data_IF_158488725468
#
_entry.id   IF_158488725468
#
_cell.length_a   1.000
_cell.length_b   1.000
_cell.length_c   1.000
_cell.angle_alpha   90.00
_cell.angle_beta   90.00
_cell.angle_gamma   90.00
#
_symmetry.space_group_name_H-M   'P 1'
#
loop_
_entity.id
_entity.type
_entity.pdbx_description
1 polymer ?
#
# COMPACT_ATOMS: atom_id res chain seq x y z
N UNK A 1 29.93 55.38 29.82
CA UNK A 1 28.65 54.96 29.08
C UNK A 1 29.76 54.78 27.92
N UNK A 2 30.13 54.00 27.70
CA UNK A 2 30.67 53.83 25.93
C UNK A 2 30.92 51.91 25.68
N UNK A 3 29.35 51.97 24.51
CA UNK A 3 29.54 50.44 24.47
C UNK A 3 30.89 50.02 23.17
N UNK A 4 31.86 49.52 23.90
CA UNK A 4 32.31 48.78 22.64
C UNK A 4 32.42 47.47 21.94
N UNK A 5 32.38 47.90 20.62
CA UNK A 5 32.73 46.96 19.49
C UNK A 5 33.76 46.02 19.62
N UNK A 6 33.82 44.73 20.33
CA UNK A 6 35.07 43.42 20.32
C UNK A 6 34.53 42.24 19.49
N UNK A 7 35.10 41.81 18.76
CA UNK A 7 34.59 40.59 17.59
C UNK A 7 35.19 39.10 17.85
N UNK A 8 34.49 38.47 17.23
CA UNK A 8 34.81 37.02 17.18
C UNK A 8 35.25 36.00 18.13
N UNK A 9 34.36 35.33 18.47
CA UNK A 9 35.03 33.71 18.54
C UNK A 9 33.92 32.72 18.15
N UNK A 10 34.75 32.36 17.11
CA UNK A 10 34.48 30.98 16.32
C UNK A 10 34.96 30.41 17.81
N UNK A 11 33.78 29.18 17.75
CA UNK A 11 34.36 27.76 18.95
C UNK A 11 34.01 26.74 17.89
N UNK A 12 34.96 26.31 17.45
CA UNK A 12 34.56 25.04 16.90
C UNK A 12 34.71 23.58 17.50
N UNK A 13 33.92 22.86 16.78
CA UNK A 13 33.46 21.34 17.01
C UNK A 13 32.27 21.19 18.19
N UNK A 14 31.37 21.26 18.26
CA UNK A 14 30.32 20.85 18.25
C UNK A 14 30.07 19.47 17.17
N UNK A 15 30.85 18.59 17.03
CA UNK A 15 30.18 17.09 16.15
C UNK A 15 29.18 16.86 16.30
N UNK A 16 27.33 17.09 16.16
CA UNK A 16 26.17 16.65 15.97
C UNK A 16 26.71 15.20 15.29
N UNK A 17 27.22 13.96 16.52
CA UNK A 17 27.09 12.59 15.70
C UNK A 17 25.90 12.59 15.21
N UNK A 18 25.19 12.34 14.16
CA UNK A 18 24.34 11.63 13.40
C UNK A 18 24.81 10.84 12.58
N UNK A 19 25.38 9.81 12.95
CA UNK A 19 25.93 8.63 12.06
C UNK A 19 24.35 8.05 11.26
N UNK A 20 23.75 8.38 10.37
CA UNK A 20 22.43 7.30 10.12
C UNK A 20 22.74 7.22 8.93
N UNK A 21 22.57 5.85 8.68
CA UNK A 21 23.72 4.96 7.63
C UNK A 21 22.91 5.36 6.22
N UNK A 22 23.48 5.82 5.56
CA UNK A 22 22.37 5.83 3.77
C UNK A 22 21.90 4.04 3.50
N UNK A 23 21.01 4.86 2.88
CA UNK A 23 19.97 3.46 2.67
C UNK A 23 21.03 1.82 1.81
N UNK A 24 22.02 2.31 1.16
CA UNK A 24 23.25 0.71 0.68
C UNK A 24 23.78 0.42 1.76
N UNK A 25 24.03 1.65 2.81
CA UNK A 25 25.17 1.03 4.12
C UNK A 25 23.72 0.22 5.24
N UNK A 26 22.81 0.75 5.72
CA UNK A 26 21.98 0.09 6.03
C UNK A 26 21.68 -1.21 5.13
N UNK A 27 20.74 -1.50 4.01
CA UNK A 27 20.87 -2.95 3.48
C UNK A 27 22.63 -3.63 3.53
N UNK A 28 23.42 -3.31 3.58
CA UNK A 28 24.84 -3.80 3.63
C UNK A 28 24.61 -4.48 5.53
N UNK A 29 24.60 -3.51 6.05
CA UNK A 29 24.00 -4.32 7.90
C UNK A 29 23.86 -5.26 7.99
N UNK A 30 22.19 -4.98 7.53
CA UNK A 30 21.19 -6.26 7.22
C UNK A 30 21.54 -7.62 6.55
N UNK A 31 22.25 -7.23 5.80
CA UNK A 31 23.00 -8.47 4.91
C UNK A 31 23.93 -9.36 5.80
N UNK A 32 25.05 -8.43 6.80
CA UNK A 32 25.79 -8.71 7.51
C UNK A 32 25.19 -9.41 8.76
N UNK A 33 23.88 -9.11 9.18
CA UNK A 33 22.89 -9.60 10.29
C UNK A 33 22.00 -10.73 9.30
N UNK A 34 22.56 -11.36 8.79
CA UNK A 34 21.74 -12.45 7.65
C UNK A 34 20.41 -12.04 7.63
N UNK A 35 20.29 -10.82 7.99
CA UNK A 35 18.43 -10.73 7.83
C UNK A 35 17.87 -10.28 6.13
N UNK A 36 18.99 -10.11 5.40
CA UNK A 36 18.68 -9.91 3.91
C UNK A 36 19.32 -10.21 3.24
N UNK A 37 19.12 -11.16 2.02
CA UNK A 37 20.30 -11.31 0.97
C UNK A 37 20.40 -11.15 -0.04
N UNK A 38 21.84 -10.71 -0.49
CA UNK A 38 22.40 -9.94 -1.23
C UNK A 38 21.63 -10.00 -2.67
N UNK A 39 21.34 -8.96 -3.33
CA UNK A 39 21.01 -8.90 -4.66
C UNK A 39 21.81 -8.16 -4.99
N UNK A 40 21.99 -7.65 -6.45
CA UNK A 40 22.57 -7.28 -7.45
C UNK A 40 21.46 -6.09 -8.03
N UNK A 41 20.37 -6.57 -8.28
CA UNK A 41 19.43 -5.76 -8.86
C UNK A 41 19.38 -4.66 -7.58
N UNK A 42 19.29 -5.08 -6.19
CA UNK A 42 18.46 -4.56 -5.30
C UNK A 42 19.50 -3.38 -4.81
N UNK A 43 20.97 -3.67 -4.94
CA UNK A 43 22.07 -2.66 -4.70
C UNK A 43 22.20 -1.67 -5.88
N UNK A 44 21.48 -1.98 -7.00
CA UNK A 44 21.96 -1.12 -7.96
C UNK A 44 20.38 0.01 -7.74
N UNK A 45 19.52 -0.68 -7.25
CA UNK A 45 18.62 0.34 -6.76
C UNK A 45 18.79 1.09 -5.87
N UNK A 46 19.77 0.63 -5.11
CA UNK A 46 19.77 1.28 -3.81
C UNK A 46 21.05 2.20 -3.54
N UNK A 47 21.72 1.77 -4.77
CA UNK A 47 22.52 3.40 -5.76
C UNK A 47 22.04 4.35 -5.75
N UNK A 48 21.37 4.35 -6.44
CA UNK A 48 20.02 5.29 -6.96
C UNK A 48 19.41 6.11 -5.99
N UNK A 49 18.93 5.03 -4.85
CA UNK A 49 18.03 5.55 -3.38
C UNK A 49 18.95 6.53 -2.89
N UNK A 50 20.45 6.11 -2.74
CA UNK A 50 21.18 6.70 -2.07
C UNK A 50 21.58 8.23 -2.65
N UNK A 51 21.38 8.68 -4.17
CA UNK A 51 21.79 9.90 -4.43
C UNK A 51 20.31 10.58 -4.25
N UNK A 52 19.04 10.30 -3.58
CA UNK A 52 17.85 10.66 -3.49
C UNK A 52 18.13 10.91 -2.14
N UNK A 53 18.73 10.02 -1.05
CA UNK A 53 19.16 10.90 0.23
C UNK A 53 19.87 11.75 0.38
N UNK A 54 20.80 12.03 -0.16
CA UNK A 54 21.67 13.11 -0.34
C UNK A 54 21.22 14.33 -0.39
N UNK A 55 20.44 14.38 -1.39
CA UNK A 55 19.65 15.36 -2.08
C UNK A 55 18.56 15.81 -0.55
N UNK A 56 18.19 15.09 -0.27
CA UNK A 56 17.07 15.32 1.05
C UNK A 56 18.07 15.35 2.50
N UNK A 57 19.46 15.28 2.35
CA UNK A 57 19.84 15.13 3.68
C UNK A 57 20.60 16.86 3.13
N UNK A 58 20.43 17.28 2.86
CA UNK A 58 20.91 19.10 1.86
C UNK A 58 19.42 19.64 2.19
N UNK A 59 17.93 19.08 1.69
CA UNK A 59 16.99 19.64 1.63
C UNK A 59 16.56 20.60 2.72
N UNK A 60 16.36 22.11 2.52
CA UNK A 60 15.32 22.48 3.10
C UNK A 60 14.31 22.72 2.68
N UNK A 61 12.98 22.57 2.98
CA UNK A 61 11.86 22.34 2.65
C UNK A 61 11.19 23.82 2.80
N UNK A 62 11.60 24.63 4.43
CA UNK A 62 11.05 25.79 4.39
C UNK A 62 11.83 26.79 3.15
N UNK A 63 12.60 26.81 3.35
CA UNK A 63 13.41 27.80 2.12
C UNK A 63 12.47 27.44 0.61
N UNK A 64 12.52 26.32 0.42
CA UNK A 64 11.69 26.20 -0.62
C UNK A 64 10.75 26.80 -1.11
N UNK A 65 10.38 26.60 0.38
CA UNK A 65 8.19 27.33 0.37
C UNK A 65 8.58 28.55 0.37
N UNK A 66 9.61 29.44 1.03
CA UNK A 66 9.84 30.58 1.08
C UNK A 66 10.22 31.49 -0.32
N UNK A 67 11.08 30.79 -0.83
CA UNK A 67 11.41 31.06 -2.22
C UNK A 67 10.52 30.99 -3.27
N UNK A 68 9.59 30.31 -3.05
CA UNK A 68 8.46 30.55 -3.95
C UNK A 68 7.27 31.39 -3.52
N UNK A 69 7.17 31.90 -2.41
CA UNK A 69 6.04 33.39 -2.28
C UNK A 69 6.84 34.08 -2.34
N UNK A 70 8.49 33.96 -2.47
CA UNK A 70 9.42 35.12 -2.85
C UNK A 70 8.79 35.71 -4.35
N UNK A 71 9.03 34.57 -5.15
CA UNK A 71 8.71 34.09 -6.57
C UNK A 71 7.32 35.21 -7.12
N UNK A 72 6.21 34.57 -6.93
CA UNK A 72 4.88 34.73 -6.49
C UNK A 72 4.73 36.62 -6.45
N UNK A 73 5.30 36.96 -5.61
CA UNK A 73 5.14 38.29 -5.53
C UNK A 73 5.73 39.42 -6.50
N UNK A 74 7.00 38.98 -7.29
CA UNK A 74 7.62 39.49 -8.33
C UNK A 74 6.74 39.42 -9.88
N UNK A 75 5.26 39.24 -9.90
CA UNK A 75 4.85 38.76 -10.65
C UNK A 75 3.52 39.25 -10.89
N UNK A 76 3.00 39.89 -11.98
CA UNK A 76 2.17 40.30 -11.70
C UNK A 76 0.74 39.35 -11.62
N UNK A 77 -0.90 39.64 -10.83
CA UNK A 77 -1.96 38.83 -10.40
C UNK A 77 -1.83 37.91 -11.88
N UNK A 78 -2.49 38.81 -12.65
CA UNK A 78 -2.81 38.49 -14.19
C UNK A 78 -1.81 37.25 -14.47
N UNK A 79 -0.65 37.22 -14.40
CA UNK A 79 0.59 36.60 -15.19
C UNK A 79 0.92 35.45 -14.03
N UNK A 80 0.57 35.12 -12.96
CA UNK A 80 0.23 34.28 -12.02
C UNK A 80 -0.65 33.43 -12.44
N UNK A 81 -2.23 34.21 -12.56
CA UNK A 81 -2.99 33.46 -13.04
C UNK A 81 -2.82 32.47 -14.37
N UNK A 82 -2.32 33.17 -15.62
CA UNK A 82 -1.97 32.50 -16.60
C UNK A 82 -0.78 31.36 -16.25
N UNK A 83 -0.13 31.86 -16.18
CA UNK A 83 1.08 30.75 -15.02
C UNK A 83 0.10 29.49 -14.78
N UNK A 84 -0.52 29.61 -13.44
CA UNK A 84 -1.38 28.80 -13.26
C UNK A 84 -2.12 27.88 -14.08
N UNK A 85 -2.73 28.60 -15.02
CA UNK A 85 -3.14 27.96 -16.35
C UNK A 85 -2.50 26.89 -17.20
N UNK A 86 -1.00 27.20 -17.66
CA UNK A 86 0.13 26.90 -18.67
C UNK A 86 0.86 26.24 -17.52
N UNK A 87 0.67 24.92 -17.35
CA UNK A 87 1.70 23.64 -17.05
C UNK A 87 2.48 24.38 -15.36
N UNK A 88 2.70 23.80 -14.39
CA UNK A 88 3.19 23.94 -13.38
C UNK A 88 4.56 23.90 -13.61
N UNK A 89 5.20 25.51 -13.39
CA UNK A 89 6.89 25.32 -13.43
C UNK A 89 7.07 24.38 -12.09
N UNK A 90 7.51 22.67 -12.05
CA UNK A 90 8.38 22.30 -11.69
C UNK A 90 9.52 22.54 -10.72
N UNK A 91 9.66 23.39 -9.23
CA UNK A 91 11.04 24.72 -8.87
C UNK A 91 12.11 23.32 -8.97
N UNK A 92 12.78 23.92 -9.79
CA UNK A 92 14.29 23.07 -10.05
C UNK A 92 15.14 22.19 -8.64
N UNK A 93 14.88 22.78 -7.56
CA UNK A 93 15.40 22.94 -6.32
C UNK A 93 15.15 21.83 -5.18
N UNK A 94 14.17 20.94 -5.06
CA UNK A 94 13.35 19.98 -4.76
C UNK A 94 13.64 18.89 -5.03
N UNK A 95 14.52 18.04 -4.11
CA UNK A 95 14.46 16.68 -4.34
C UNK A 95 13.68 15.78 -5.49
N UNK A 96 14.19 14.74 -6.36
CA UNK A 96 12.90 13.86 -6.91
C UNK A 96 12.83 12.48 -6.41
N UNK A 97 11.97 12.47 -6.59
CA UNK A 97 10.90 11.26 -6.10
C UNK A 97 11.66 9.72 -6.66
N UNK A 98 11.14 8.89 -6.24
CA UNK A 98 11.32 7.56 -6.55
C UNK A 98 10.06 6.91 -6.80
N UNK A 99 9.42 6.15 -8.42
CA UNK A 99 9.07 5.40 -8.90
C UNK A 99 9.03 4.04 -9.03
N UNK A 100 9.18 3.08 -8.18
CA UNK A 100 10.00 2.15 -8.25
C UNK A 100 8.46 0.76 -8.67
N UNK A 101 8.96 0.42 -9.82
CA UNK A 101 7.86 -0.97 -10.50
C UNK A 101 8.66 -1.94 -10.62
N UNK A 102 7.98 -2.88 -10.47
CA UNK A 102 8.60 -4.46 -11.28
C UNK A 102 7.28 -5.34 -10.72
N UNK A 103 7.88 -6.88 -10.83
CA UNK A 103 6.58 -7.90 -10.34
C UNK A 103 6.20 -8.32 -9.12
N UNK A 104 5.76 -9.16 -8.50
CA UNK A 104 4.83 -9.41 -7.59
C UNK A 104 6.14 -10.61 -6.63
N UNK A 105 6.46 -9.46 -5.52
CA UNK A 105 7.94 -10.17 -4.63
C UNK A 105 9.07 -10.19 -4.88
N UNK A 106 9.94 -9.09 -5.64
CA UNK A 106 11.22 -8.65 -6.00
C UNK A 106 11.35 -7.99 -5.02
N UNK A 107 10.68 -7.49 -4.33
CA UNK A 107 11.36 -6.95 -2.85
C UNK A 107 11.19 -5.56 -2.97
N UNK A 108 10.24 -4.54 -3.69
CA UNK A 108 10.46 -3.57 -4.10
C UNK A 108 9.61 -2.66 -2.33
N UNK A 109 8.91 -3.28 -1.25
CA UNK A 109 8.77 -2.84 -0.33
C UNK A 109 9.73 -2.74 0.95
N UNK A 110 10.48 -3.85 0.83
CA UNK A 110 11.94 -3.96 1.21
C UNK A 110 12.75 -2.53 1.14
N UNK A 111 13.04 -2.59 0.13
CA UNK A 111 13.64 -1.30 -0.56
C UNK A 111 13.13 0.28 -0.21
N UNK A 112 11.05 0.40 -0.43
CA UNK A 112 11.40 1.16 0.22
C UNK A 112 11.33 1.15 1.69
N UNK A 113 11.18 0.15 2.66
CA UNK A 113 11.44 0.35 3.94
C UNK A 113 13.06 0.46 4.35
N UNK A 114 13.76 0.38 3.70
CA UNK A 114 15.12 0.96 3.70
C UNK A 114 15.00 2.50 3.75
N UNK A 115 14.68 3.11 2.52
CA UNK A 115 14.86 4.47 2.35
C UNK A 115 13.95 4.89 3.46
N UNK A 116 12.96 4.63 4.07
CA UNK A 116 12.38 5.33 4.85
C UNK A 116 12.53 5.28 6.36
N UNK A 117 13.29 4.28 6.42
CA UNK A 117 14.23 4.27 7.99
C UNK A 117 15.47 4.86 7.74
N UNK A 118 16.01 5.17 6.76
CA UNK A 118 17.25 6.36 6.24
C UNK A 118 17.08 7.78 5.79
N UNK A 119 15.43 8.05 5.95
CA UNK A 119 15.39 9.23 5.51
C UNK A 119 15.89 10.28 7.32
N UNK A 120 16.41 11.28 6.63
CA UNK A 120 16.95 12.58 7.39
C UNK A 120 15.98 12.94 9.02
N UNK A 121 16.54 13.00 9.61
CA UNK A 121 15.96 13.44 11.17
C UNK A 121 15.44 14.89 10.89
N UNK A 122 15.48 15.35 10.25
CA UNK A 122 15.32 16.91 9.87
C UNK A 122 13.83 17.29 9.30
N UNK A 123 13.58 16.28 8.62
CA UNK A 123 12.76 16.17 7.85
C UNK A 123 11.42 14.92 8.45
N UNK A 124 10.02 15.26 8.11
CA UNK A 124 9.07 14.66 8.35
C UNK A 124 8.69 13.96 7.53
N UNK A 125 8.40 12.54 8.11
CA UNK A 125 7.96 11.73 6.69
C UNK A 125 6.94 10.35 7.18
N UNK A 126 5.88 9.73 6.25
CA UNK A 126 4.58 9.48 6.13
C UNK A 126 4.33 7.95 5.11
N UNK A 127 4.15 7.35 5.89
CA UNK A 127 4.25 6.15 4.96
C UNK A 127 2.39 5.14 4.60
N UNK A 128 1.89 4.90 3.64
CA UNK A 128 0.39 4.81 3.77
C UNK A 128 0.54 4.15 2.19
N UNK A 129 -0.68 3.04 2.45
CA UNK A 129 -1.20 2.07 1.04
C UNK A 129 -1.68 3.49 -0.13
N UNK A 130 -1.73 3.33 -0.83
CA UNK A 130 -2.22 4.41 -2.01
C UNK A 130 -3.52 4.29 -1.61
N UNK A 131 -4.42 3.56 -1.30
CA UNK A 131 -5.93 3.32 -1.41
C UNK A 131 -5.95 4.53 -0.36
N UNK A 132 -5.54 4.26 1.18
CA UNK A 132 -5.91 4.71 2.28
C UNK A 132 -5.38 6.54 1.94
N UNK A 133 -4.25 6.65 1.22
CA UNK A 133 -3.82 7.82 0.79
C UNK A 133 -5.39 8.79 -0.20
N UNK A 134 -5.76 8.31 -1.03
CA UNK A 134 -7.02 8.49 -1.83
C UNK A 134 -8.02 8.71 -1.14
N UNK A 135 -8.07 7.77 -0.01
CA UNK A 135 -9.34 7.95 0.57
C UNK A 135 -9.29 9.19 1.59
N UNK A 136 -7.90 9.63 2.36
CA UNK A 136 -7.36 10.82 2.75
C UNK A 136 -7.96 11.65 1.92
N UNK A 137 -7.79 12.05 0.66
CA UNK A 137 -7.99 13.17 -0.26
C UNK A 137 -8.89 13.65 0.13
N UNK A 138 -10.02 12.43 -0.72
CA UNK A 138 -11.43 12.35 -1.01
C UNK A 138 -11.79 13.11 0.69
N UNK A 139 -11.66 12.39 1.70
CA UNK A 139 -12.32 12.94 2.62
C UNK A 139 -11.93 14.49 2.73
N UNK A 140 -10.80 15.21 2.75
CA UNK A 140 -10.76 16.61 2.99
C UNK A 140 -11.24 16.99 1.76
N UNK A 141 -11.13 16.86 0.63
CA UNK A 141 -11.71 17.16 -0.38
C UNK A 141 -13.31 17.42 0.16
N UNK A 142 -14.22 16.51 0.25
CA UNK A 142 -15.16 16.59 0.79
C UNK A 142 -15.65 17.88 2.32
N UNK A 143 -14.72 17.85 2.84
CA UNK A 143 -14.45 18.92 3.91
C UNK A 143 -14.63 20.20 3.10
N UNK A 144 -13.62 20.67 2.32
CA UNK A 144 -13.88 21.80 1.34
C UNK A 144 -14.38 22.06 0.44
N UNK A 145 -15.36 21.42 0.06
CA UNK A 145 -16.38 21.53 -0.71
C UNK A 145 -17.78 22.22 0.09
N UNK A 146 -17.63 22.37 0.95
CA UNK A 146 -18.62 22.83 2.42
C UNK A 146 -18.42 24.33 2.16
N UNK A 147 -17.16 24.72 1.82
CA UNK A 147 -16.80 25.99 2.22
C UNK A 147 -16.13 26.66 0.63
N UNK A 148 -16.22 26.00 -0.36
CA UNK A 148 -15.43 26.24 -1.69
C UNK A 148 -16.66 26.53 -2.81
N UNK A 149 -16.16 27.11 -4.23
CA UNK A 149 -17.45 27.27 -4.73
C UNK A 149 -17.24 26.09 -6.07
N UNK A 150 -16.14 25.34 -6.15
CA UNK A 150 -15.75 24.25 -7.31
C UNK A 150 -15.23 23.14 -6.74
N UNK A 151 -15.29 22.14 -7.30
CA UNK A 151 -14.69 21.12 -6.64
C UNK A 151 -13.18 20.83 -7.01
N UNK A 152 -12.88 21.26 -8.21
CA UNK A 152 -11.17 21.51 -8.28
C UNK A 152 -10.58 22.61 -7.66
N UNK A 153 -10.57 23.41 -6.82
CA UNK A 153 -10.55 24.16 -6.00
C UNK A 153 -10.67 23.61 -4.23
N UNK A 154 -11.45 22.39 -4.41
CA UNK A 154 -11.59 21.81 -3.26
C UNK A 154 -10.51 20.41 -2.89
N UNK A 155 -10.40 20.00 -3.93
CA UNK A 155 -9.59 19.07 -4.02
C UNK A 155 -7.88 19.95 -4.39
N UNK A 156 -7.74 21.10 -4.79
CA UNK A 156 -6.27 21.67 -4.72
C UNK A 156 -6.30 21.91 -2.73
N UNK A 157 -7.12 22.68 -2.59
CA UNK A 157 -7.12 22.78 -1.03
C UNK A 157 -6.70 21.64 -0.04
N UNK A 158 -7.26 20.20 -0.43
CA UNK A 158 -6.89 18.98 0.54
C UNK A 158 -5.54 18.79 0.36
N UNK A 159 -5.34 18.75 -1.22
CA UNK A 159 -3.93 18.04 -1.36
C UNK A 159 -2.97 19.31 -0.89
N UNK A 160 -3.07 20.86 -0.95
CA UNK A 160 -2.07 21.54 -0.05
C UNK A 160 -2.24 21.55 1.13
N UNK A 161 -3.12 20.73 2.22
CA UNK A 161 -3.24 20.62 3.35
C UNK A 161 -2.54 19.09 3.42
N UNK A 162 -2.55 18.25 2.66
CA UNK A 162 -1.62 16.94 2.96
C UNK A 162 -0.42 17.08 2.83
N UNK A 163 -0.35 17.82 1.70
CA UNK A 163 1.54 18.69 1.59
C UNK A 163 2.38 19.02 2.86
N UNK A 164 1.51 19.85 3.64
CA UNK A 164 1.52 20.47 4.84
C UNK A 164 2.02 18.72 5.82
N UNK A 165 1.68 17.94 6.03
CA UNK A 165 1.70 16.80 6.92
C UNK A 165 3.05 16.09 6.86
N UNK A 166 3.19 16.35 5.64
CA UNK A 166 5.16 15.37 5.81
C UNK A 166 5.76 15.94 4.10
N UNK A 167 7.16 15.85 4.28
CA UNK A 167 8.56 16.65 3.72
C UNK A 167 8.30 15.37 2.52
N UNK A 168 8.25 14.06 2.99
CA UNK A 168 8.49 12.96 2.43
C UNK A 168 7.16 11.92 2.58
N UNK A 169 6.66 11.60 1.74
CA UNK A 169 5.42 10.62 1.50
C UNK A 169 5.97 9.28 0.75
N UNK A 170 5.74 8.33 1.43
CA UNK A 170 5.98 6.69 0.71
C UNK A 170 4.91 6.28 0.32
N UNK A 171 4.44 6.23 -0.74
CA UNK A 171 2.58 5.38 -1.46
C UNK A 171 3.67 3.77 -1.46
N UNK A 172 2.93 2.94 -0.76
CA UNK A 172 2.91 1.94 -1.31
C UNK A 172 1.65 1.11 -2.13
N UNK A 173 2.25 0.63 -3.08
CA UNK A 173 1.32 -0.63 -3.89
C UNK A 173 -0.05 0.76 -4.30
N UNK A 174 1.13 1.27 -5.08
CA UNK A 174 0.11 2.64 -6.46
C UNK A 174 -0.44 1.85 -7.45
N UNK A 175 -1.92 2.03 -7.44
CA UNK A 175 -2.27 0.95 -8.65
C UNK A 175 -3.81 1.92 -8.68
N UNK A 176 -3.84 2.74 -9.52
CA UNK A 176 -5.25 3.42 -10.16
C UNK A 176 -5.40 2.43 -11.35
N UNK A 177 -7.03 2.22 -10.36
CA UNK A 177 -8.72 1.67 -11.33
C UNK A 177 -9.76 2.25 -11.12
N UNK A 178 -9.78 3.60 -10.26
CA UNK A 178 -11.16 4.15 -10.09
C UNK A 178 -11.26 5.49 -11.05
N UNK A 179 -11.88 5.55 -11.81
CA UNK A 179 -12.27 7.15 -12.73
C UNK A 179 -12.21 8.05 -11.36
N UNK A 180 -12.59 8.22 -10.41
CA UNK A 180 -12.44 9.23 -9.65
C UNK A 180 -10.77 9.17 -9.08
N UNK A 181 -10.43 8.60 -8.39
CA UNK A 181 -9.22 8.67 -8.27
C UNK A 181 -8.34 9.29 -9.53
N UNK A 182 -8.79 8.75 -10.88
CA UNK A 182 -7.63 9.26 -11.97
C UNK A 182 -7.94 10.49 -12.07
N UNK A 183 -9.09 11.20 -11.89
CA UNK A 183 -9.32 12.49 -12.17
C UNK A 183 -9.18 13.47 -11.47
N UNK A 184 -8.74 12.92 -10.01
CA UNK A 184 -8.37 13.98 -8.97
C UNK A 184 -6.45 14.04 -9.09
N UNK A 185 -6.36 12.97 -8.97
CA UNK A 185 -4.02 12.38 -8.81
C UNK A 185 -3.64 13.63 -9.60
N UNK A 186 -3.82 13.98 -10.82
CA UNK A 186 -3.06 15.13 -11.02
C UNK A 186 -2.97 16.15 -10.33
N UNK A 187 -4.25 16.61 -9.60
CA UNK A 187 -4.14 17.78 -9.03
C UNK A 187 -3.51 17.67 -7.69
N UNK A 188 -3.60 16.33 -7.31
CA UNK A 188 -2.63 16.26 -6.34
C UNK A 188 -1.48 15.88 -6.19
N UNK A 189 -0.73 15.61 -7.23
CA UNK A 189 0.48 15.40 -7.10
C UNK A 189 1.36 16.47 -7.43
N UNK A 190 0.39 17.44 -8.24
CA UNK A 190 0.91 18.88 -8.66
C UNK A 190 0.87 19.51 -7.38
N UNK A 191 -0.04 19.68 -6.73
CA UNK A 191 0.18 20.29 -5.29
C UNK A 191 1.22 19.85 -4.40
N UNK A 192 1.32 18.55 -4.70
CA UNK A 192 2.63 18.21 -3.75
C UNK A 192 3.37 18.15 -3.67
N UNK A 193 4.53 18.05 -5.29
CA UNK A 193 5.48 18.70 -5.88
C UNK A 193 5.44 20.01 -5.69
N UNK A 194 4.61 20.70 -5.89
CA UNK A 194 4.67 22.53 -5.75
C UNK A 194 5.02 23.00 -4.20
N UNK A 195 4.35 22.21 -3.63
CA UNK A 195 4.89 22.31 -1.98
C UNK A 195 5.84 21.82 -1.81
N UNK A 196 6.95 21.16 -2.43
CA UNK A 196 8.21 20.73 -2.36
C UNK A 196 8.56 19.11 -1.77
N UNK A 197 6.88 18.22 -1.86
CA UNK A 197 7.29 17.38 -1.29
C UNK A 197 7.73 16.26 -1.81
N UNK A 198 8.47 15.10 -1.23
CA UNK A 198 9.39 13.95 -2.00
C UNK A 198 8.36 12.71 -1.95
N UNK A 199 8.53 12.49 -3.06
CA UNK A 199 7.55 10.94 -3.29
C UNK A 199 8.52 9.92 -3.40
N UNK A 200 8.02 8.47 -2.53
CA UNK A 200 8.57 7.24 -3.03
C UNK A 200 7.44 6.75 -3.45
N UNK A 201 7.47 5.55 -4.64
CA UNK A 201 6.08 5.10 -4.86
C UNK A 201 6.65 3.82 -5.10
N UNK A 202 5.40 2.56 -4.57
CA UNK A 202 6.23 0.98 -5.37
C UNK A 202 4.83 0.93 -5.68
N UNK A 203 4.91 0.38 -7.27
CA UNK A 203 3.92 -0.28 -7.84
C UNK A 203 4.34 -1.59 -8.52
N UNK A 204 3.51 -2.28 -9.29
CA UNK A 204 3.50 -3.73 -9.92
C UNK A 204 2.86 -3.10 -11.48
N UNK A 205 3.14 -1.93 -11.89
CA UNK A 205 2.76 -1.61 -13.00
C UNK A 205 4.13 -0.21 -13.26
N UNK A 206 4.75 0.26 -14.56
CA UNK A 206 5.04 1.12 -15.01
C UNK A 206 4.35 2.52 -15.21
N UNK A 207 4.75 4.14 -14.89
CA UNK A 207 3.62 4.81 -14.69
C UNK A 207 3.03 4.61 -16.20
N UNK A 208 3.02 4.31 -17.48
CA UNK A 208 2.82 4.83 -18.63
C UNK A 208 2.09 3.64 -18.33
N UNK A 209 1.30 2.62 -17.68
CA UNK A 209 0.60 1.51 -17.55
C UNK A 209 -0.26 1.64 -16.16
N UNK A 210 -0.29 2.85 -15.39
CA UNK A 210 -1.30 3.02 -14.69
C UNK A 210 -2.16 3.72 -14.97
N UNK A 211 -3.72 2.85 -14.86
CA UNK A 211 -5.00 3.20 -15.21
C UNK A 211 -4.86 2.75 -16.89
N UNK A 212 -4.16 1.62 -17.37
CA UNK A 212 -4.40 1.28 -18.69
C UNK A 212 -5.91 0.44 -18.96
N UNK A 213 -6.08 1.02 -20.05
CA UNK A 213 -8.26 0.40 -20.17
C UNK A 213 -8.65 1.45 -19.05
N UNK A 214 -8.64 2.28 -18.44
CA UNK A 214 -9.67 2.95 -17.75
C UNK A 214 -10.41 4.06 -18.81
N UNK A 215 -11.36 4.36 -18.24
CA UNK A 215 -12.62 5.65 -18.89
C UNK A 215 -11.88 6.79 -18.79
N UNK A 216 -11.99 7.68 -19.97
CA UNK A 216 -11.06 8.89 -20.50
C UNK A 216 -9.67 8.91 -20.02
N UNK A 217 -8.96 7.92 -20.30
CA UNK A 217 -7.27 7.43 -19.89
C UNK A 217 -7.13 9.28 -20.36
N UNK A 218 -7.07 9.41 -21.53
CA UNK A 218 -6.44 10.78 -21.87
C UNK A 218 -6.35 11.87 -21.07
N UNK A 219 -7.31 12.01 -20.24
CA UNK A 219 -7.61 13.30 -19.23
C UNK A 219 -5.97 12.59 -17.79
N UNK A 220 -6.02 11.71 -17.69
CA UNK A 220 -4.85 10.87 -16.50
C UNK A 220 -3.35 11.38 -17.22
N UNK A 221 -3.34 11.07 -18.52
CA UNK A 221 -1.90 11.59 -19.01
C UNK A 221 -1.14 12.11 -18.28
N UNK A 222 -1.53 13.05 -18.29
CA UNK A 222 -1.04 14.59 -17.70
C UNK A 222 -0.19 14.14 -16.26
N UNK A 223 -1.41 12.69 -15.81
CA UNK A 223 -0.42 12.90 -13.94
C UNK A 223 0.87 11.82 -14.50
N UNK A 224 0.58 10.69 -15.48
CA UNK A 224 1.80 10.19 -15.53
C UNK A 224 2.77 10.63 -16.03
N UNK A 225 2.93 11.52 -16.94
CA UNK A 225 3.84 12.75 -17.27
C UNK A 225 4.86 13.18 -15.97
N UNK A 226 3.52 13.87 -15.31
CA UNK A 226 3.99 14.47 -13.98
C UNK A 226 4.72 13.67 -13.24
N UNK A 227 4.21 12.14 -13.15
CA UNK A 227 4.77 11.23 -12.38
C UNK A 227 6.11 10.55 -12.49
N UNK A 228 6.65 10.68 -13.98
CA UNK A 228 7.51 10.14 -14.64
C UNK A 228 8.58 11.71 -14.01
N UNK A 229 8.03 13.23 -14.95
CA UNK A 229 9.16 13.88 -14.60
C UNK A 229 9.71 14.60 -13.25
N UNK A 230 8.70 14.25 -11.96
CA UNK A 230 9.33 14.30 -11.07
C UNK A 230 9.70 12.95 -9.84
N UNK A 231 10.24 12.11 -10.21
CA UNK A 231 10.72 10.75 -9.87
C UNK A 231 11.43 10.28 -11.13
N UNK A 232 12.93 9.93 -10.15
CA UNK A 232 13.36 8.90 -10.68
C UNK A 232 12.68 7.47 -11.11
N UNK A 233 12.23 6.73 -12.50
CA UNK A 233 11.48 5.67 -12.40
C UNK A 233 12.68 4.58 -12.42
N UNK A 234 12.16 3.61 -11.39
CA UNK A 234 13.37 2.46 -11.31
C UNK A 234 12.86 1.16 -11.82
N UNK A 235 13.50 0.36 -12.47
CA UNK A 235 12.47 -1.18 -12.71
C UNK A 235 13.64 -2.03 -11.84
N UNK A 236 12.65 -2.80 -11.09
CA UNK A 236 12.93 -3.98 -10.58
C UNK A 236 12.65 -5.53 -10.81
N UNK A 237 12.97 -5.40 -11.95
CA UNK A 237 12.50 -7.18 -12.72
C UNK A 237 13.67 -8.12 -11.93
N UNK A 238 13.85 -8.35 -10.82
CA UNK A 238 14.56 -9.51 -10.41
C UNK A 238 13.73 -10.79 -10.77
N UNK A 239 14.32 -11.79 -11.11
CA UNK A 239 13.55 -13.01 -11.86
C UNK A 239 13.50 -14.17 -10.47
N UNK A 240 14.36 -13.78 -9.16
CA UNK A 240 13.91 -13.93 -7.87
C UNK A 240 12.61 -13.51 -7.22
N UNK A 241 11.74 -14.06 -6.96
CA UNK A 241 10.75 -13.90 -6.14
C UNK A 241 10.96 -14.35 -4.59
N UNK A 242 11.46 -13.07 -3.96
CA UNK A 242 11.95 -13.29 -2.45
C UNK A 242 11.07 -14.44 -1.32
N UNK A 243 9.57 -14.37 -2.03
CA UNK A 243 9.16 -14.75 -0.95
C UNK A 243 8.73 -16.63 -1.09
N UNK A 244 9.49 -16.80 -2.48
CA UNK A 244 9.26 -17.94 -2.71
C UNK A 244 10.48 -18.87 -1.69
N UNK A 245 11.59 -18.11 -1.87
CA UNK A 245 12.93 -18.64 -0.78
C UNK A 245 12.66 -18.68 0.44
N UNK A 246 11.86 -17.83 1.16
CA UNK A 246 12.34 -18.07 2.64
C UNK A 246 10.91 -19.21 3.22
N UNK A 247 10.64 -20.46 2.28
CA UNK A 247 10.23 -21.47 2.78
C UNK A 247 10.80 -22.21 4.20
N UNK A 248 10.12 -21.52 5.40
CA UNK A 248 10.31 -22.01 6.63
C UNK A 248 8.20 -22.20 6.61
N UNK A 249 8.05 -23.70 7.09
CA UNK A 249 6.77 -23.60 7.00
C UNK A 249 6.24 -23.49 8.60
N UNK A 250 6.28 -22.45 8.95
CA UNK A 250 5.15 -21.44 9.93
C UNK A 250 4.42 -20.51 9.42
N UNK A 251 3.68 -20.74 8.36
CA UNK A 251 2.63 -19.77 7.81
C UNK A 251 1.04 -19.52 8.77
N UNK A 252 0.59 -18.44 8.61
CA UNK A 252 -1.02 -18.17 9.26
C UNK A 252 -1.68 -18.78 8.81
N UNK A 253 -1.35 -18.98 7.57
CA UNK A 253 -2.27 -19.75 6.46
C UNK A 253 -1.59 -21.35 5.92
N UNK A 254 -2.81 -22.49 6.17
CA UNK A 254 -2.86 -23.85 6.03
C UNK A 254 -4.01 -24.45 5.20
N UNK A 255 -3.26 -24.67 3.96
CA UNK A 255 -3.81 -25.57 3.28
C UNK A 255 -4.05 -27.26 3.03
N UNK A 256 -4.68 -27.69 3.04
CA UNK A 256 -4.88 -29.18 2.84
C UNK A 256 -5.87 -29.68 1.77
N UNK A 257 -5.15 -29.85 0.24
CA UNK A 257 -6.01 -31.06 -0.52
C UNK A 257 -5.90 -32.33 -0.50
N UNK A 258 -6.81 -33.09 0.08
CA UNK A 258 -6.67 -34.52 0.55
C UNK A 258 -8.06 -34.98 0.75
N UNK A 259 -7.74 -36.53 1.58
CA UNK A 259 -9.21 -37.23 1.83
C UNK A 259 -10.14 -36.19 2.64
N UNK A 260 -11.54 -36.53 2.63
CA UNK A 260 -12.35 -35.86 4.01
C UNK A 260 -12.08 -35.55 5.31
N UNK A 261 -11.48 -36.84 5.74
CA UNK A 261 -10.77 -37.67 6.87
C UNK A 261 -9.50 -36.43 7.25
N UNK A 262 -8.23 -36.23 6.34
CA UNK A 262 -7.78 -35.46 6.58
C UNK A 262 -7.55 -33.99 6.73
N UNK A 263 -8.85 -33.68 6.12
CA UNK A 263 -9.55 -32.40 6.01
C UNK A 263 -10.61 -31.88 7.12
N UNK A 264 -10.78 -33.38 7.88
CA UNK A 264 -11.79 -33.11 9.33
C UNK A 264 -10.20 -32.50 10.30
N UNK A 265 -9.45 -33.45 10.23
CA UNK A 265 -7.95 -33.12 10.69
C UNK A 265 -7.93 -32.40 11.02
N UNK A 266 -7.61 -31.78 9.89
CA UNK A 266 -6.73 -30.38 9.46
C UNK A 266 -7.60 -29.10 10.37
N UNK A 267 -8.41 -29.12 10.20
CA UNK A 267 -9.91 -28.20 10.70
C UNK A 267 -9.74 -28.09 12.07
N UNK A 268 -9.89 -29.29 12.65
CA UNK A 268 -9.96 -29.57 14.37
C UNK A 268 -8.83 -28.86 14.83
N UNK A 269 -7.65 -29.56 14.42
CA UNK A 269 -6.31 -29.17 14.82
C UNK A 269 -5.58 -27.57 14.68
N UNK A 270 -6.31 -26.90 13.76
CA UNK A 270 -6.05 -25.29 13.50
C UNK A 270 -6.96 -24.79 14.70
N UNK A 271 -8.50 -25.31 14.75
CA UNK A 271 -9.53 -24.74 15.33
C UNK A 271 -8.70 -24.61 16.95
N UNK A 272 -8.16 -25.93 17.51
CA UNK A 272 -7.48 -26.04 18.47
C UNK A 272 -6.39 -24.83 18.87
N UNK A 273 -5.77 -24.96 17.49
CA UNK A 273 -4.44 -24.15 17.95
C UNK A 273 -4.75 -22.62 18.29
N UNK A 274 -5.66 -22.33 17.44
CA UNK A 274 -6.27 -20.72 17.26
C UNK A 274 -7.05 -20.36 18.51
N UNK A 275 -7.62 -21.70 19.19
CA UNK A 275 -8.77 -21.43 20.21
C UNK A 275 -7.99 -20.58 21.04
N UNK A 276 -6.57 -21.09 21.65
CA UNK A 276 -5.51 -21.06 22.92
C UNK A 276 -6.33 -21.36 24.06
N UNK A 277 -7.11 -22.36 24.16
CA UNK A 277 -7.81 -22.80 25.11
C UNK A 277 -9.17 -22.20 25.50
N UNK A 278 -9.57 -21.09 25.38
CA UNK A 278 -10.95 -21.30 24.91
C UNK A 278 -11.58 -21.59 24.60
N UNK A 279 -13.14 -21.89 25.57
CA UNK A 279 -13.85 -22.60 25.15
C UNK A 279 -15.19 -22.77 24.10
N UNK A 280 -15.15 -23.90 23.45
CA UNK A 280 -16.22 -23.58 22.22
C UNK A 280 -17.14 -23.44 22.65
N UNK A 281 -17.87 -22.17 21.53
CA UNK A 281 -19.33 -21.78 21.45
C UNK A 281 -19.74 -21.85 20.33
N UNK A 282 -21.25 -22.63 20.28
CA UNK A 282 -21.88 -23.16 18.68
C UNK A 282 -22.83 -21.89 18.40
N UNK A 283 -23.32 -21.44 17.37
CA UNK A 283 -24.27 -20.51 17.06
C UNK A 283 -24.35 -19.02 17.29
N UNK A 284 -22.97 -18.53 17.84
CA UNK A 284 -22.77 -17.50 18.14
C UNK A 284 -23.50 -16.33 17.64
N UNK A 285 -24.32 -15.52 18.58
CA UNK A 285 -24.87 -14.00 17.26
C UNK A 285 -23.72 -12.93 17.19
N UNK A 286 -23.30 -12.71 16.46
CA UNK A 286 -22.66 -11.37 16.48
C UNK A 286 -23.60 -9.95 16.09
N UNK A 287 -23.96 -9.21 16.58
CA UNK A 287 -24.95 -7.78 16.09
C UNK A 287 -24.22 -6.46 14.82
N UNK A 288 -24.15 -6.70 13.91
CA UNK A 288 -23.07 -6.17 12.77
C UNK A 288 -24.80 -4.55 12.35
N UNK A 289 -24.27 -3.79 12.32
CA UNK A 289 -25.29 -2.53 12.20
C UNK A 289 -26.38 -3.00 12.28
N UNK A 290 -26.92 -3.62 13.10
CA UNK A 290 -28.56 -4.52 13.58
C UNK A 290 -29.10 -5.01 12.70
N UNK A 291 -28.01 -6.15 12.67
CA UNK A 291 -28.25 -7.58 11.64
C UNK A 291 -27.18 -8.08 12.61
N UNK A 292 -27.88 -9.94 12.58
CA UNK A 292 -27.86 -10.78 13.26
C UNK A 292 -26.86 -11.71 12.63
N UNK A 293 -25.49 -12.12 13.08
CA UNK A 293 -24.81 -13.16 11.97
C UNK A 293 -24.50 -14.09 12.92
N UNK A 294 -25.03 -15.44 12.04
CA UNK A 294 -24.71 -16.50 13.14
C UNK A 294 -23.51 -17.15 12.63
N UNK A 295 -22.62 -17.08 13.77
CA UNK A 295 -21.12 -17.88 13.82
C UNK A 295 -21.57 -18.90 14.53
N UNK A 296 -21.14 -20.37 13.11
CA UNK A 296 -21.58 -21.60 13.74
C UNK A 296 -20.87 -22.60 15.09
N UNK A 297 -19.49 -21.95 14.58
CA UNK A 297 -18.45 -22.57 16.25
C UNK A 297 -17.58 -21.38 15.97
N UNK A 298 -17.28 -21.20 17.32
CA UNK A 298 -15.87 -20.24 17.68
C UNK A 298 -15.61 -20.68 19.18
N UNK A 299 -14.16 -19.82 19.28
CA UNK A 299 -13.80 -20.06 20.73
C UNK A 299 -13.41 -18.93 21.20
N UNK A 300 -14.07 -17.99 22.05
CA UNK A 300 -13.94 -16.34 22.20
C UNK A 300 -13.73 -15.71 21.42
N UNK A 301 -12.76 -14.61 21.26
CA UNK A 301 -13.06 -13.68 20.67
C UNK A 301 -11.28 -14.17 19.22
N UNK A 302 -11.21 -15.25 19.56
CA UNK A 302 -9.66 -15.86 18.75
C UNK A 302 -10.24 -16.41 17.90
N UNK A 303 -10.77 -17.35 17.93
CA UNK A 303 -11.49 -18.04 15.90
C UNK A 303 -12.88 -18.78 15.97
N UNK A 304 -12.96 -18.30 14.59
CA UNK A 304 -14.37 -18.81 14.38
C UNK A 304 -14.47 -19.64 13.06
N UNK A 305 -14.80 -20.81 12.54
CA UNK A 305 -15.15 -21.55 11.87
C UNK A 305 -16.28 -21.62 11.14
N UNK A 306 -16.58 -21.88 9.84
CA UNK A 306 -17.17 -21.92 9.08
C UNK A 306 -16.82 -22.83 7.69
N UNK A 307 -17.83 -22.98 7.06
CA UNK A 307 -18.24 -23.82 6.17
C UNK A 307 -18.07 -22.52 4.57
N UNK A 308 -17.43 -23.37 3.74
CA UNK A 308 -17.39 -22.53 2.97
C UNK A 308 -19.15 -21.68 2.22
N UNK A 309 -20.14 -22.69 2.34
CA UNK A 309 -20.98 -22.27 2.18
C UNK A 309 -21.94 -21.81 3.08
N UNK A 310 -21.70 -21.81 4.66
CA UNK A 310 -22.38 -20.60 5.49
C UNK A 310 -21.78 -19.52 5.42
N UNK A 311 -20.07 -19.37 4.65
CA UNK A 311 -19.59 -18.46 4.43
C UNK A 311 -19.86 -17.14 3.19
N UNK A 312 -20.05 -18.10 2.28
CA UNK A 312 -20.28 -17.22 1.35
C UNK A 312 -21.58 -17.43 0.21
N UNK A 313 -22.36 -18.22 0.23
CA UNK A 313 -23.55 -18.72 -0.34
C UNK A 313 -24.32 -17.83 0.57
N UNK A 314 -24.31 -17.98 1.88
CA UNK A 314 -25.23 -16.73 2.40
C UNK A 314 -25.02 -15.39 2.40
N UNK A 315 -25.97 -14.44 2.10
CA UNK A 315 -26.30 -12.91 1.99
C UNK A 315 -25.21 -12.10 2.52
N UNK A 316 -24.40 -12.27 3.00
CA UNK A 316 -23.31 -11.40 3.64
C UNK A 316 -22.34 -10.24 2.93
N UNK A 317 -22.60 -9.23 3.11
CA UNK A 317 -22.06 -8.33 2.65
C UNK A 317 -20.98 -7.67 2.90
N UNK A 318 -19.88 -6.88 2.54
CA UNK A 318 -18.76 -6.80 2.72
C UNK A 318 -18.28 -5.54 4.08
N UNK A 319 -19.17 -5.53 4.61
CA UNK A 319 -19.03 -4.65 5.94
C UNK A 319 -19.23 -5.84 7.18
N UNK A 320 -20.01 -7.20 6.37
CA UNK A 320 -20.85 -8.40 7.66
C UNK A 320 -19.14 -8.99 7.56
N UNK A 321 -18.73 -9.35 6.48
CA UNK A 321 -17.07 -9.73 6.49
C UNK A 321 -15.94 -9.21 7.21
N UNK A 322 -15.88 -7.46 7.37
CA UNK A 322 -14.76 -6.92 7.90
C UNK A 322 -15.19 -7.17 9.41
N UNK A 323 -16.39 -7.11 9.91
CA UNK A 323 -16.72 -7.24 11.31
C UNK A 323 -16.27 -8.69 11.71
N UNK A 324 -16.60 -9.39 11.01
CA UNK A 324 -16.03 -10.80 11.31
C UNK A 324 -14.56 -10.53 11.62
N UNK A 325 -13.80 -10.35 10.88
CA UNK A 325 -12.31 -10.36 10.59
C UNK A 325 -11.89 -9.42 11.24
N UNK A 326 -12.44 -8.35 12.04
CA UNK A 326 -12.14 -7.94 13.50
C UNK A 326 -12.50 -8.15 14.91
N UNK A 327 -13.54 -8.80 14.66
CA UNK A 327 -14.08 -9.61 15.83
C UNK A 327 -13.02 -10.78 16.30
N UNK A 328 -12.47 -11.75 15.17
CA UNK A 328 -11.94 -12.80 15.10
C UNK A 328 -10.62 -13.06 14.56
N UNK A 329 -9.40 -13.17 15.25
CA UNK A 329 -8.62 -13.50 15.20
C UNK A 329 -7.78 -14.36 14.36
N UNK A 330 -8.20 -15.63 14.15
CA UNK A 330 -8.35 -16.30 13.39
C UNK A 330 -9.85 -17.04 12.77
N UNK A 331 -9.84 -17.22 11.47
CA UNK A 331 -10.44 -18.50 11.07
C UNK A 331 -10.27 -19.49 9.87
N UNK A 332 -10.94 -20.48 10.65
CA UNK A 332 -11.06 -22.04 9.81
C UNK A 332 -12.35 -22.21 9.15
N UNK A 333 -12.60 -21.79 7.75
CA UNK A 333 -12.32 -22.28 7.07
C UNK A 333 -12.71 -23.66 5.62
N UNK A 334 -13.64 -24.31 6.18
CA UNK A 334 -13.68 -25.55 5.52
C UNK A 334 -14.38 -25.89 4.23
N UNK A 335 -14.60 -26.93 3.23
CA UNK A 335 -15.09 -27.47 1.93
C UNK A 335 -15.20 -26.11 1.29
N UNK A 336 -14.11 -25.72 0.77
CA UNK A 336 -14.04 -25.08 -0.45
C UNK A 336 -14.07 -25.82 -1.64
N UNK A 337 -15.05 -25.70 -2.35
CA UNK A 337 -14.94 -26.45 -3.72
C UNK A 337 -14.68 -26.13 -4.54
N UNK A 338 -14.53 -26.79 -5.50
CA UNK A 338 -14.03 -26.28 -7.13
C UNK A 338 -14.79 -25.07 -7.63
N UNK A 339 -14.78 -23.67 -7.72
CA UNK A 339 -15.40 -23.00 -8.06
C UNK A 339 -15.03 -22.84 -9.74
N UNK A 340 -16.11 -22.42 -10.62
CA UNK A 340 -16.45 -22.66 -11.96
C UNK A 340 -16.36 -20.89 -11.82
N UNK A 341 -16.63 -20.40 -12.93
CA UNK A 341 -16.49 -19.02 -13.73
C UNK A 341 -17.93 -18.55 -13.62
N UNK A 342 -18.47 -19.42 -14.35
CA UNK A 342 -19.65 -19.32 -14.28
C UNK A 342 -20.98 -18.68 -12.57
N UNK A 343 -20.30 -19.28 -11.78
CA UNK A 343 -20.71 -18.35 -10.20
C UNK A 343 -19.89 -17.41 -9.83
N UNK A 344 -19.92 -16.29 -10.62
CA UNK A 344 -19.32 -15.37 -10.16
C UNK A 344 -19.73 -14.41 -8.84
N UNK A 345 -20.67 -14.44 -8.78
CA UNK A 345 -21.72 -13.86 -6.94
C UNK A 345 -20.52 -14.68 -6.44
N UNK A 346 -20.16 -15.63 -5.83
CA UNK A 346 -19.68 -16.60 -4.80
C UNK A 346 -18.35 -16.16 -5.07
N UNK A 347 -17.64 -16.47 -6.21
CA UNK A 347 -16.20 -15.56 -6.45
C UNK A 347 -15.62 -14.31 -5.68
N UNK A 348 -16.81 -13.54 -6.28
CA UNK A 348 -16.65 -11.80 -5.31
C UNK A 348 -17.11 -11.84 -4.06
N UNK A 349 -17.89 -12.80 -3.65
CA UNK A 349 -18.01 -12.92 -1.92
C UNK A 349 -16.35 -13.27 -1.56
N UNK A 350 -16.39 -14.55 -2.09
CA UNK A 350 -15.05 -15.12 -1.56
C UNK A 350 -13.84 -14.17 -1.48
N UNK A 351 -13.35 -13.36 -2.59
CA UNK A 351 -12.78 -12.41 -2.63
C UNK A 351 -12.48 -11.29 -1.79
N UNK A 352 -13.97 -10.79 -1.88
CA UNK A 352 -14.18 -9.83 0.06
C UNK A 352 -13.93 -10.34 0.62
N UNK A 353 -13.99 -11.57 1.14
CA UNK A 353 -13.87 -12.23 2.19
C UNK A 353 -12.29 -12.39 2.54
N UNK A 354 -11.72 -12.74 1.54
CA UNK A 354 -10.12 -12.86 1.70
C UNK A 354 -9.42 -11.06 1.55
N UNK A 355 -10.09 -10.16 1.39
CA UNK A 355 -9.77 -8.60 1.19
C UNK A 355 -9.76 -8.45 2.64
N UNK A 356 -11.06 -8.63 3.35
CA UNK A 356 -10.90 -8.57 4.84
C UNK A 356 -9.93 -8.89 5.90
N UNK A 357 -10.26 -10.57 5.36
CA UNK A 357 -8.82 -11.09 5.76
C UNK A 357 -7.48 -10.64 5.92
N UNK A 358 -6.98 -10.17 4.61
CA UNK A 358 -6.01 -9.78 4.52
C UNK A 358 -6.26 -8.16 5.26
N UNK A 359 -6.68 -7.16 5.34
CA UNK A 359 -6.86 -6.32 5.92
C UNK A 359 -6.50 -6.08 7.20
N UNK A 360 -7.14 -7.03 8.05
CA UNK A 360 -7.44 -7.14 9.52
C UNK A 360 -6.25 -8.32 10.16
N UNK A 361 -5.15 -8.44 8.91
CA UNK A 361 -4.15 -9.79 9.78
C UNK A 361 -4.74 -10.76 10.13
N UNK A 362 -6.34 -11.01 9.76
CA UNK A 362 -6.66 -12.64 10.40
C UNK A 362 -5.32 -13.95 9.99
N UNK A 363 -5.19 -14.48 10.46
CA UNK A 363 -5.31 -15.97 10.57
C UNK A 363 -5.64 -16.83 9.85
N UNK A 364 -5.98 -17.61 8.97
CA UNK A 364 -6.68 -18.20 7.89
C UNK A 364 -6.25 -19.88 7.50
N UNK A 365 -7.19 -20.49 8.41
CA UNK A 365 -6.81 -22.10 8.09
C UNK A 365 -8.14 -22.35 7.14
N UNK A 366 -7.84 -23.71 5.60
CA UNK A 366 -8.81 -23.69 5.08
C UNK A 366 -8.36 -25.37 4.75
N UNK A 367 -9.65 -25.65 4.20
CA UNK A 367 -9.27 -26.68 3.52
C UNK A 367 -10.35 -26.70 1.95
N UNK A 368 -9.53 -27.51 1.39
CA UNK A 368 -10.08 -26.96 -0.30
C UNK A 368 -9.96 -28.52 -1.01
N UNK A 369 -10.87 -28.58 -2.06
CA UNK A 369 -10.43 -29.81 -2.91
C UNK A 369 -9.88 -29.77 -3.71
N UNK A 370 -9.36 -29.02 -4.00
CA UNK A 370 -8.56 -28.26 -5.49
C UNK A 370 -7.35 -27.30 -5.15
N UNK A 371 -5.88 -27.86 -4.92
CA UNK A 371 -4.92 -26.71 -4.76
C UNK A 371 -5.48 -25.52 -5.63
N UNK A 372 -5.38 -24.49 -5.25
CA UNK A 372 -5.48 -22.98 -4.73
C UNK A 372 -5.01 -22.52 -6.77
N UNK A 373 -4.30 -23.07 -7.38
CA UNK A 373 -3.29 -22.57 -8.55
C UNK A 373 -4.76 -23.06 -9.30
N UNK A 374 -5.47 -24.18 -8.82
CA UNK A 374 -6.28 -25.16 -10.33
C UNK A 374 -7.80 -25.11 -9.59
N UNK A 375 -8.00 -23.86 -9.04
CA UNK A 375 -9.33 -23.79 -8.09
C UNK A 375 -10.36 -23.01 -9.34
N UNK A 376 -10.01 -22.84 -10.49
CA UNK A 376 -10.30 -22.07 -12.11
C UNK A 376 -9.81 -22.69 -13.02
N UNK A 377 -10.50 -23.60 -13.52
CA UNK A 377 -10.41 -23.86 -15.26
C UNK A 377 -10.94 -22.76 -15.63
N UNK A 378 -9.58 -22.44 -16.51
CA UNK A 378 -9.97 -20.69 -17.31
C UNK A 378 -10.36 -21.19 -18.73
N UNK A 379 -11.76 -21.73 -19.21
CA UNK A 379 -11.93 -22.12 -20.71
C UNK A 379 -11.99 -20.55 -21.45
N UNK A 380 -10.94 -20.54 -21.86
CA UNK A 380 -10.23 -19.59 -22.91
C UNK A 380 -10.86 -18.71 -24.11
N UNK A 381 -12.35 -19.40 -23.98
CA UNK A 381 -13.18 -18.77 -25.07
C UNK A 381 -14.36 -18.14 -24.53
N UNK A 382 -14.17 -18.08 -22.75
CA UNK A 382 -15.68 -16.58 -22.94
C UNK A 382 -14.88 -15.14 -23.10
N UNK A 383 -15.60 -14.60 -23.49
CA UNK A 383 -15.70 -13.53 -24.11
C UNK A 383 -15.36 -12.36 -23.21
N UNK A 384 -14.91 -11.41 -23.36
CA UNK A 384 -14.93 -9.99 -22.62
C UNK A 384 -15.47 -9.84 -21.24
N UNK A 385 -15.79 -10.67 -20.27
CA UNK A 385 -16.66 -10.30 -19.15
C UNK A 385 -15.72 -11.13 -18.38
N UNK A 386 -14.65 -11.37 -17.99
CA UNK A 386 -13.99 -12.64 -16.95
C UNK A 386 -12.87 -11.53 -16.80
N UNK A 387 -12.38 -10.19 -17.65
CA UNK A 387 -10.95 -9.91 -17.21
C UNK A 387 -10.73 -9.09 -15.71
N UNK A 388 -11.86 -8.80 -15.23
CA UNK A 388 -11.66 -7.72 -13.89
C UNK A 388 -12.24 -8.67 -12.89
N UNK A 389 -12.68 -9.67 -13.23
CA UNK A 389 -12.79 -10.86 -11.81
C UNK A 389 -11.35 -11.64 -12.12
N UNK A 390 -11.00 -12.47 -13.08
CA UNK A 390 -9.39 -12.99 -13.55
C UNK A 390 -8.81 -11.88 -12.53
N UNK A 391 -8.44 -10.37 -12.75
CA UNK A 391 -7.19 -9.65 -11.83
C UNK A 391 -8.17 -9.60 -10.91
N UNK A 392 -9.08 -9.37 -10.73
CA UNK A 392 -9.36 -9.33 -8.77
C UNK A 392 -9.39 -10.68 -8.48
N UNK A 393 -9.13 -12.20 -8.97
CA UNK A 393 -8.75 -13.49 -8.28
C UNK A 393 -7.30 -13.34 -8.31
N UNK A 394 -6.46 -13.20 -9.31
CA UNK A 394 -5.03 -12.91 -8.77
C UNK A 394 -4.49 -12.52 -7.96
N UNK A 395 -5.29 -10.95 -7.71
CA UNK A 395 -4.98 -10.57 -6.30
C UNK A 395 -5.50 -11.13 -5.20
N UNK A 396 -6.67 -11.90 -5.30
CA UNK A 396 -6.85 -12.41 -4.04
C UNK A 396 -6.27 -13.86 -3.37
N UNK A 397 -5.18 -14.65 -4.60
CA UNK A 397 -4.24 -15.38 -5.05
C UNK A 397 -3.07 -15.10 -4.31
N UNK A 398 -2.41 -13.78 -4.56
CA UNK A 398 -1.63 -13.39 -4.20
C UNK A 398 -1.40 -13.11 -2.57
N UNK A 399 -2.69 -12.59 -1.96
CA UNK A 399 -2.64 -12.12 -1.05
C UNK A 399 -2.83 -13.31 0.25
N UNK A 400 -3.39 -14.60 -0.46
CA UNK A 400 -3.50 -15.74 -0.10
C UNK A 400 -2.21 -16.40 0.64
N UNK A 401 -1.31 -16.30 -0.25
CA UNK A 401 0.18 -16.28 -0.63
C UNK A 401 0.83 -15.67 0.44
N UNK A 402 0.73 -13.95 0.52
CA UNK A 402 1.49 -13.27 1.56
C UNK A 402 0.77 -13.67 2.65
N UNK A 403 -0.17 -13.87 3.21
CA UNK A 403 -0.67 -14.73 4.41
C UNK A 403 0.02 -16.28 4.78
N UNK A 404 0.29 -16.53 3.55
CA UNK A 404 0.82 -17.78 4.14
C UNK A 404 2.58 -18.20 4.35
N UNK A 405 2.73 -16.70 4.23
CA UNK A 405 4.28 -16.35 4.96
C UNK A 405 4.77 -16.18 6.45
N UNK A 406 5.82 -16.55 6.55
CA UNK A 406 6.18 -16.24 7.96
C UNK A 406 6.37 -14.85 8.46
N UNK A 407 6.52 -14.08 7.46
CA UNK A 407 6.34 -12.38 8.04
C UNK A 407 5.14 -11.95 8.34
N UNK A 408 4.04 -12.64 8.25
CA UNK A 408 2.76 -12.54 8.31
C UNK A 408 2.69 -12.49 9.72
N UNK A 409 3.24 -13.57 10.62
CA UNK A 409 3.27 -13.90 11.95
C UNK A 409 3.79 -12.42 12.75
N UNK A 410 4.87 -11.79 12.40
CA UNK A 410 5.45 -10.86 12.95
C UNK A 410 5.24 -9.82 13.11
N UNK A 411 4.00 -9.16 12.67
CA UNK A 411 3.33 -7.76 12.41
C UNK A 411 2.12 -8.25 13.44
#
# INVERSE_FOLDING_TARGET
MSFLISACHYTPLGVRHFSRLTPIERYKELIKQKKVRYDSLQETVLTSLTKVYKQLYEYDREHHRIGELARRRRHSPLYNYLLSKVSPMVIDHAPLGVYLYGDVGCGKTMLMDLFYDTIPEHLTKKRLHFHAFMQNIHHKTHKFKVDKTSQEDAVLAASHEVAKESDVICLDEVAVTDVADAMVLRHVFEALYHDGVTTFMTSNRKPSDLYINGVQRKSFIPAIKLIEERNQVICLDSPTDYRKQDQHDSGSFHVISGSKEEAVEHADKWFAYFSDGEPVVYDRQLSVWGRKIDVPKSAGDNVMQFTFEELCCRPLSAADYLELCRTFKGCVLTDIPEIHIDKRDLIRRFITFIDAAYDTHMKLAVTTKVKFENMFEVNKNSNLAGHEEMFAFSRALSRLHQMSTARWNAS
#
